data_IF_652162495175
#
_entry.id   IF_652162495175
#
_cell.length_a   1.000
_cell.length_b   1.000
_cell.length_c   1.000
_cell.angle_alpha   90.00
_cell.angle_beta   90.00
_cell.angle_gamma   90.00
#
_symmetry.space_group_name_H-M   'P 1'
#
loop_
_entity.id
_entity.type
_entity.pdbx_description
1 polymer ?
#
# COMPACT_ATOMS: atom_id res chain seq x y z
N UNK A 1 10.37 17.15 -27.58
CA UNK A 1 10.64 16.90 -29.02
C UNK A 1 10.35 15.27 -28.72
N UNK A 2 9.65 14.40 -29.35
CA UNK A 2 9.35 13.24 -29.50
C UNK A 2 8.98 12.59 -31.17
N UNK A 3 10.06 11.45 -30.94
CA UNK A 3 10.10 11.15 -32.43
C UNK A 3 8.50 10.49 -33.00
N UNK A 4 8.67 10.82 -33.98
CA UNK A 4 6.94 10.18 -34.81
C UNK A 4 6.44 8.70 -34.41
N UNK A 5 7.33 8.05 -34.37
CA UNK A 5 7.42 6.44 -34.40
C UNK A 5 7.25 5.66 -32.96
N UNK A 6 7.06 6.44 -31.91
CA UNK A 6 6.92 5.96 -30.62
C UNK A 6 5.84 6.90 -29.82
N UNK A 7 5.36 7.78 -30.55
CA UNK A 7 4.96 9.09 -30.22
C UNK A 7 3.68 8.07 -29.21
N UNK A 8 2.77 7.65 -30.35
CA UNK A 8 2.06 6.60 -29.76
C UNK A 8 2.18 5.55 -28.56
N UNK A 9 2.85 5.00 -28.88
CA UNK A 9 3.51 4.43 -27.75
C UNK A 9 3.68 4.98 -26.54
N UNK A 10 4.23 5.97 -26.33
CA UNK A 10 4.64 7.13 -24.99
C UNK A 10 3.49 7.64 -24.57
N UNK A 11 2.15 7.96 -25.50
CA UNK A 11 1.13 8.86 -25.11
C UNK A 11 0.25 8.05 -24.21
N UNK A 12 0.18 6.23 -24.83
CA UNK A 12 -0.26 5.38 -24.18
C UNK A 12 0.12 4.69 -23.21
N UNK A 13 1.38 5.20 -22.49
CA UNK A 13 1.79 4.57 -21.38
C UNK A 13 1.82 5.68 -20.28
N UNK A 14 2.21 7.08 -20.95
CA UNK A 14 1.70 8.25 -20.25
C UNK A 14 0.10 7.68 -19.76
N UNK A 15 -0.83 8.09 -20.42
CA UNK A 15 -2.27 7.80 -20.37
C UNK A 15 -2.24 6.78 -19.19
N UNK A 16 -1.44 5.03 -19.29
CA UNK A 16 -1.70 4.08 -18.52
C UNK A 16 -1.33 4.29 -17.13
N UNK A 17 -0.63 5.20 -17.12
CA UNK A 17 0.03 5.78 -15.91
C UNK A 17 -0.46 6.72 -15.02
N UNK A 18 -1.21 8.12 -15.87
CA UNK A 18 -2.17 8.92 -15.30
C UNK A 18 -3.42 8.07 -15.02
N UNK A 19 -3.97 6.79 -15.23
CA UNK A 19 -5.00 5.97 -14.87
C UNK A 19 -4.73 4.99 -13.43
N UNK A 20 -3.61 4.63 -13.79
CA UNK A 20 -3.00 3.71 -12.78
C UNK A 20 -2.62 4.71 -11.24
N UNK A 21 -2.12 5.72 -11.22
CA UNK A 21 -2.01 6.36 -10.23
C UNK A 21 -3.23 7.48 -9.67
N UNK A 22 -4.65 7.82 -10.81
CA UNK A 22 -5.50 8.35 -10.53
C UNK A 22 -6.18 7.21 -9.44
N UNK A 23 -6.26 6.03 -10.06
CA UNK A 23 -7.02 4.37 -9.28
C UNK A 23 -6.37 4.05 -8.12
N UNK A 24 -4.82 4.37 -7.56
CA UNK A 24 -4.45 4.06 -6.62
C UNK A 24 -4.45 5.48 -5.41
N UNK A 25 -4.53 6.20 -5.79
CA UNK A 25 -4.72 7.63 -4.69
C UNK A 25 -6.26 7.68 -4.54
N UNK A 26 -7.08 7.08 -5.31
CA UNK A 26 -8.47 7.28 -4.31
C UNK A 26 -8.28 5.57 -3.75
N UNK A 27 -7.82 5.08 -4.27
CA UNK A 27 -8.38 3.65 -3.65
C UNK A 27 -7.67 4.00 -1.90
N UNK A 28 -6.39 4.47 -2.04
CA UNK A 28 -5.88 5.23 -0.89
C UNK A 28 -6.23 6.05 0.42
N UNK A 29 -6.95 7.32 -0.52
CA UNK A 29 -7.73 7.68 0.59
C UNK A 29 -9.09 7.37 1.03
N UNK A 30 -9.99 6.46 0.37
CA UNK A 30 -10.75 5.37 0.90
C UNK A 30 -10.22 4.28 2.28
N UNK A 31 -8.41 4.01 1.98
CA UNK A 31 -8.33 2.73 2.96
C UNK A 31 -7.68 3.84 4.55
N UNK A 32 -7.83 5.61 4.44
CA UNK A 32 -7.32 6.45 5.22
C UNK A 32 -8.84 6.58 5.83
N UNK A 33 -9.36 7.14 5.00
CA UNK A 33 -11.41 7.10 5.85
C UNK A 33 -11.84 5.53 6.36
N UNK A 34 -11.19 4.64 6.20
CA UNK A 34 -11.77 3.15 6.34
C UNK A 34 -11.31 2.87 8.04
N UNK A 35 -9.50 3.31 7.99
CA UNK A 35 -8.38 3.05 8.54
C UNK A 35 -8.89 4.01 10.05
N UNK A 36 -9.15 5.36 9.52
CA UNK A 36 -9.30 6.30 10.37
C UNK A 36 -10.49 5.75 11.79
N UNK A 37 -11.83 5.31 10.67
CA UNK A 37 -12.56 5.37 11.52
C UNK A 37 -12.58 4.16 12.64
N UNK A 38 -12.14 2.64 12.05
CA UNK A 38 -11.67 1.45 12.42
C UNK A 38 -10.91 1.48 13.98
N UNK A 39 -9.83 2.38 13.04
CA UNK A 39 -9.03 2.35 14.77
C UNK A 39 -9.38 3.19 15.60
N UNK A 40 -10.46 4.54 15.34
CA UNK A 40 -11.48 5.46 16.29
C UNK A 40 -11.84 4.75 16.66
N UNK A 41 -13.18 3.57 16.26
CA UNK A 41 -14.52 3.24 17.37
C UNK A 41 -13.33 2.06 18.20
N UNK A 42 -12.31 1.05 17.71
CA UNK A 42 -11.66 -0.18 18.12
C UNK A 42 -10.94 0.58 19.86
N UNK A 43 -10.61 2.14 19.57
CA UNK A 43 -9.52 2.29 20.39
C UNK A 43 -10.66 2.73 21.46
N UNK A 44 -11.35 3.37 21.11
CA UNK A 44 -12.67 3.83 21.85
C UNK A 44 -13.60 3.09 22.33
N UNK A 45 -13.85 1.75 22.16
CA UNK A 45 -14.33 0.40 22.75
C UNK A 45 -13.37 -0.06 23.92
N UNK A 46 -11.87 0.37 23.75
CA UNK A 46 -10.86 -0.02 24.59
C UNK A 46 -10.59 0.83 25.86
N UNK A 47 -11.71 2.04 25.81
CA UNK A 47 -11.58 3.36 26.96
C UNK A 47 -10.36 4.28 26.97
N UNK A 48 -9.46 4.03 25.79
CA UNK A 48 -8.42 4.93 25.21
C UNK A 48 -8.49 6.25 25.30
N UNK A 49 -7.63 7.59 26.41
CA UNK A 49 -7.58 8.43 26.12
C UNK A 49 -7.34 9.16 25.36
N UNK A 50 -7.92 10.04 24.22
CA UNK A 50 -7.69 10.36 22.80
C UNK A 50 -7.89 9.44 21.40
N UNK A 51 -8.83 8.36 22.20
CA UNK A 51 -8.86 7.44 20.95
C UNK A 51 -8.97 7.79 19.56
N UNK A 52 -10.01 8.95 19.55
CA UNK A 52 -10.32 9.23 18.44
C UNK A 52 -9.24 10.14 17.53
N UNK A 53 -8.70 10.88 18.07
CA UNK A 53 -7.35 11.52 18.04
C UNK A 53 -6.55 10.74 17.30
N UNK A 54 -5.79 9.66 18.27
CA UNK A 54 -4.83 8.56 17.55
C UNK A 54 -5.35 7.79 16.78
N UNK A 55 -6.54 7.26 16.31
CA UNK A 55 -7.14 7.08 15.22
C UNK A 55 -7.47 7.34 14.20
N UNK A 56 -7.55 8.95 13.93
CA UNK A 56 -7.57 10.16 13.07
C UNK A 56 -6.00 10.25 12.17
N UNK A 57 -5.06 10.66 13.55
CA UNK A 57 -3.96 10.55 13.30
C UNK A 57 -3.54 9.16 12.47
N UNK A 58 -3.99 8.02 13.09
CA UNK A 58 -2.98 6.74 12.15
C UNK A 58 -3.56 6.57 11.39
N UNK A 59 -5.18 6.80 10.72
CA UNK A 59 -5.44 6.55 9.57
C UNK A 59 -4.88 7.33 8.80
N UNK A 60 -4.81 8.26 8.66
CA UNK A 60 -4.24 9.88 7.82
C UNK A 60 -2.92 9.53 7.59
N UNK A 61 -1.64 8.76 8.44
CA UNK A 61 -0.80 8.62 8.49
C UNK A 61 -0.20 7.49 7.62
N UNK A 62 -1.41 6.54 7.34
CA UNK A 62 -1.35 5.33 6.62
C UNK A 62 -1.95 5.61 5.05
N UNK A 63 -1.43 6.92 4.58
CA UNK A 63 -1.39 7.20 3.04
C UNK A 63 -0.17 6.35 2.60
N UNK A 64 0.40 6.21 3.44
CA UNK A 64 1.77 4.94 3.30
C UNK A 64 1.46 3.95 4.22
N UNK A 65 1.18 2.83 2.77
CA UNK A 65 0.94 1.54 4.22
C UNK A 65 1.67 0.91 5.20
N UNK A 66 1.15 0.68 6.27
CA UNK A 66 1.95 0.44 7.38
C UNK A 66 2.42 1.15 8.20
N UNK A 67 2.22 2.50 7.80
CA UNK A 67 3.08 3.70 8.83
C UNK A 67 1.80 3.73 9.71
N UNK A 68 0.70 4.16 8.91
CA UNK A 68 -0.76 4.21 10.40
C UNK A 68 -0.66 3.06 11.46
N UNK A 69 -0.29 1.85 11.13
CA UNK A 69 -0.66 1.10 12.22
C UNK A 69 1.00 1.12 13.34
N UNK A 70 2.22 1.27 12.85
CA UNK A 70 3.42 1.62 13.60
C UNK A 70 3.48 3.06 14.32
N UNK A 71 2.90 4.28 13.64
CA UNK A 71 2.44 5.38 13.76
C UNK A 71 1.39 5.07 15.51
N UNK A 72 0.61 4.59 14.90
CA UNK A 72 -1.10 4.45 15.70
C UNK A 72 -0.53 3.33 16.98
N UNK A 73 0.10 2.80 17.02
CA UNK A 73 0.42 2.17 18.23
C UNK A 73 1.56 2.33 19.14
N UNK A 74 2.53 3.64 18.83
CA UNK A 74 3.60 3.97 19.27
C UNK A 74 2.28 5.53 19.94
N UNK A 75 1.68 5.93 19.16
CA UNK A 75 0.85 7.06 19.98
C UNK A 75 -0.56 6.14 21.30
N UNK A 76 -0.60 5.22 20.92
CA UNK A 76 -1.71 4.87 21.62
C UNK A 76 -0.60 3.61 23.06
N UNK A 77 0.33 3.33 22.84
CA UNK A 77 1.08 3.06 23.83
C UNK A 77 2.03 4.15 24.86
N UNK A 78 2.11 5.32 23.89
CA UNK A 78 2.44 6.54 25.23
C UNK A 78 1.33 7.23 25.73
N UNK A 79 0.20 6.80 25.55
CA UNK A 79 -1.26 7.12 26.05
C UNK A 79 -1.44 5.79 27.06
N UNK A 80 -1.34 4.74 26.73
CA UNK A 80 -1.50 3.69 27.48
C UNK A 80 -0.55 3.57 29.09
N UNK A 81 0.55 4.25 28.83
CA UNK A 81 1.69 4.07 29.50
C UNK A 81 1.26 5.29 30.77
N UNK A 82 0.44 6.30 30.74
CA UNK A 82 0.09 6.94 31.67
C UNK A 82 -1.03 6.35 32.26
N UNK A 83 -1.83 5.17 31.91
CA UNK A 83 -2.84 4.96 32.46
C UNK A 83 -3.16 3.87 34.10
N UNK A 84 -3.83 3.69 34.51
CA UNK A 84 -3.70 3.09 35.99
C UNK A 84 -3.60 1.61 36.18
N UNK A 85 -4.09 1.34 34.86
CA UNK A 85 -4.20 0.01 34.16
C UNK A 85 -3.97 -0.50 32.64
N UNK A 86 -2.44 -0.37 32.43
CA UNK A 86 -1.85 -0.54 31.41
C UNK A 86 -1.90 -2.04 30.49
N UNK A 87 -2.03 -2.79 31.29
CA UNK A 87 -2.01 -3.91 30.66
C UNK A 87 -2.86 -4.27 29.85
N UNK A 88 -4.39 -4.34 30.59
CA UNK A 88 -5.56 -4.65 29.44
C UNK A 88 -5.72 -3.77 28.61
N UNK A 89 -5.82 -2.91 28.77
CA UNK A 89 -5.75 -1.41 28.18
C UNK A 89 -4.78 -1.68 26.30
N UNK A 90 -3.29 -1.76 26.86
CA UNK A 90 -2.42 -2.33 25.99
C UNK A 90 -2.58 -3.77 25.23
N UNK A 91 -3.70 -4.89 25.88
CA UNK A 91 -4.23 -5.74 24.86
C UNK A 91 -4.97 -5.21 23.76
N UNK A 92 -5.88 -4.42 24.38
CA UNK A 92 -7.21 -4.08 23.66
C UNK A 92 -6.56 -3.14 22.53
N UNK A 93 -5.42 -2.44 22.94
CA UNK A 93 -4.69 -1.58 21.92
C UNK A 93 -4.07 -2.61 20.33
N UNK A 94 -3.30 -3.56 21.14
CA UNK A 94 -3.14 -4.16 20.30
C UNK A 94 -3.67 -4.94 19.40
N UNK A 95 -4.90 -5.85 20.26
CA UNK A 95 -5.84 -6.13 19.42
C UNK A 95 -6.79 -5.29 18.20
N UNK A 96 -6.92 -4.36 18.54
CA UNK A 96 -7.53 -3.29 18.00
C UNK A 96 -6.39 -3.00 16.06
N UNK A 97 -5.63 -2.52 16.53
CA UNK A 97 -4.60 -2.59 15.62
C UNK A 97 -4.58 -4.23 14.51
N UNK A 98 -3.76 -4.81 15.20
CA UNK A 98 -4.38 -6.65 14.06
C UNK A 98 -5.43 -6.22 13.85
N UNK A 99 -6.38 -6.39 14.39
CA UNK A 99 -7.57 -6.89 13.60
C UNK A 99 -7.50 -5.86 12.29
N UNK A 100 -7.18 -4.74 12.57
CA UNK A 100 -7.70 -3.38 11.42
C UNK A 100 -6.19 -3.58 10.38
N UNK A 101 -4.94 -4.27 10.89
CA UNK A 101 -3.95 -4.62 9.73
C UNK A 101 -4.76 -6.05 9.11
N UNK A 102 -4.99 -6.74 9.66
CA UNK A 102 -5.98 -8.09 9.24
C UNK A 102 -7.13 -7.66 7.75
N UNK A 103 -8.06 -6.86 8.20
CA UNK A 103 -8.97 -5.89 7.84
C UNK A 103 -8.24 -4.90 6.11
N UNK A 104 -7.29 -4.86 6.46
CA UNK A 104 -6.13 -3.73 5.91
C UNK A 104 -5.80 -4.89 4.26
N UNK A 105 -4.86 -5.71 5.32
CA UNK A 105 -4.22 -6.80 4.30
C UNK A 105 -5.00 -7.43 3.50
N UNK A 106 -6.20 -8.10 3.92
CA UNK A 106 -7.13 -9.12 3.20
C UNK A 106 -8.41 -8.78 2.57
N UNK A 107 -8.73 -7.22 2.68
CA UNK A 107 -9.81 -6.60 1.69
C UNK A 107 -9.42 -5.01 1.43
N UNK A 108 -8.97 -4.25 2.79
CA UNK A 108 -8.61 -2.46 1.79
C UNK A 108 -7.98 -2.59 0.76
N UNK A 109 -6.68 -3.31 1.03
CA UNK A 109 -6.02 -2.81 0.04
C UNK A 109 -5.74 -3.99 -1.16
N UNK A 110 -6.74 -5.52 -1.18
CA UNK A 110 -6.48 -5.96 -2.77
C UNK A 110 -7.72 -5.14 -3.54
N UNK A 111 -8.67 -4.81 -2.68
CA UNK A 111 -10.04 -4.58 -3.70
C UNK A 111 -10.25 -3.04 -4.00
N UNK A 112 -9.35 -2.43 -3.23
CA UNK A 112 -9.20 -0.33 -3.37
C UNK A 112 -7.64 0.18 -4.43
N UNK A 113 -6.74 -1.24 -3.54
CA UNK A 113 -5.38 -0.31 -4.68
C UNK A 113 -5.08 -1.58 -5.48
N UNK A 114 -5.57 -3.22 -5.47
CA UNK A 114 -5.80 -3.80 -6.74
C UNK A 114 -5.02 -4.76 -6.60
N UNK A 115 -5.21 -5.80 -6.60
CA UNK A 115 -4.62 -6.71 -6.79
C UNK A 115 -3.81 -7.18 -8.39
N UNK A 116 -3.74 -5.63 -8.83
CA UNK A 116 -3.05 -5.98 -10.26
C UNK A 116 -1.63 -5.80 -10.34
N UNK A 117 -1.07 -5.31 -9.53
CA UNK A 117 0.40 -5.02 -8.89
C UNK A 117 1.09 -6.41 -9.02
N UNK A 118 0.60 -7.35 -8.02
CA UNK A 118 1.64 -8.69 -7.62
C UNK A 118 2.65 -8.15 -7.06
N UNK A 119 2.63 -7.13 -6.29
CA UNK A 119 3.82 -6.76 -5.65
C UNK A 119 3.51 -7.14 -3.86
N UNK A 120 4.52 -8.41 -3.84
CA UNK A 120 5.05 -8.78 -2.34
C UNK A 120 5.12 -7.66 -1.37
N UNK A 121 4.44 -8.02 -0.39
CA UNK A 121 4.88 -6.83 0.60
C UNK A 121 5.92 -6.15 0.80
N UNK A 122 7.23 -7.46 1.04
CA UNK A 122 8.70 -7.13 1.33
C UNK A 122 8.74 -6.15 0.19
N UNK A 123 8.97 -5.86 -1.36
CA UNK A 123 8.94 -4.87 -2.46
C UNK A 123 8.17 -3.81 -2.08
N UNK A 124 7.36 -3.75 -1.30
CA UNK A 124 6.30 -2.42 -1.06
C UNK A 124 7.85 -1.84 0.28
N UNK A 125 7.76 -2.48 1.19
CA UNK A 125 8.71 -2.07 2.31
C UNK A 125 10.08 -1.87 1.72
N UNK A 126 10.46 -2.42 1.12
CA UNK A 126 11.99 -2.31 0.28
C UNK A 126 11.74 -1.00 -0.55
N UNK A 127 11.00 -0.91 -1.07
CA UNK A 127 10.66 0.84 -1.67
C UNK A 127 10.80 2.01 -1.06
N UNK A 128 9.72 1.47 0.01
CA UNK A 128 9.94 2.56 0.88
C UNK A 128 10.73 2.94 1.91
N UNK A 129 11.60 1.59 1.93
CA UNK A 129 13.42 2.53 2.98
C UNK A 129 14.13 2.95 1.78
N UNK A 130 14.11 2.24 0.39
CA UNK A 130 15.17 2.91 -0.56
C UNK A 130 14.41 4.20 -0.91
N UNK A 131 13.76 4.76 -1.21
CA UNK A 131 12.81 5.83 -1.50
C UNK A 131 12.95 6.77 0.01
N UNK A 132 13.27 6.40 1.09
CA UNK A 132 13.28 7.06 2.16
C UNK A 132 14.74 7.69 2.19
N UNK A 133 15.70 6.78 1.91
CA UNK A 133 16.94 7.05 1.79
C UNK A 133 17.39 8.21 0.78
N UNK A 134 16.79 7.77 -0.56
CA UNK A 134 17.23 8.45 -1.44
C UNK A 134 16.90 9.67 -1.51
N UNK A 135 15.25 10.16 -1.31
CA UNK A 135 15.11 11.53 -1.34
C UNK A 135 14.32 11.92 0.40
N UNK A 136 14.67 11.08 1.08
CA UNK A 136 13.80 11.46 2.71
C UNK A 136 12.38 11.47 2.57
N UNK A 137 11.82 12.40 3.04
CA UNK A 137 10.01 12.18 2.75
C UNK A 137 9.33 12.02 1.70
N UNK A 138 10.01 12.27 0.49
CA UNK A 138 9.07 12.78 -0.84
C UNK A 138 9.79 11.55 -1.24
N UNK A 139 10.69 10.80 -1.26
CA UNK A 139 11.35 9.75 -1.52
C UNK A 139 10.28 8.23 -0.93
N UNK A 140 9.84 8.50 0.33
CA UNK A 140 8.51 7.64 0.61
C UNK A 140 7.55 7.83 0.35
N UNK A 141 6.86 8.95 -0.19
CA UNK A 141 5.64 9.42 -0.78
C UNK A 141 5.61 8.39 -1.82
N UNK A 142 6.56 8.92 -2.82
CA UNK A 142 7.10 8.48 -4.27
C UNK A 142 7.13 6.87 -4.38
N UNK A 143 7.34 6.38 -3.34
CA UNK A 143 7.51 5.33 -3.37
C UNK A 143 6.90 3.97 -4.11
N UNK A 144 5.45 4.36 -3.42
CA UNK A 144 4.22 3.02 -4.39
C UNK A 144 3.64 3.80 -5.90
N UNK A 145 4.07 4.86 -6.17
CA UNK A 145 3.85 5.26 -7.43
C UNK A 145 4.70 4.95 -8.21
N UNK A 146 6.22 5.23 -8.08
CA UNK A 146 7.13 4.81 -8.87
C UNK A 146 7.23 2.95 -8.56
N UNK A 147 6.77 2.09 -7.41
CA UNK A 147 6.83 0.67 -7.61
C UNK A 147 6.01 0.52 -8.61
N UNK A 148 4.51 1.27 -8.78
CA UNK A 148 3.63 1.16 -9.94
C UNK A 148 4.18 0.54 -11.30
N UNK A 149 4.72 2.32 -11.46
CA UNK A 149 5.38 2.52 -12.71
C UNK A 149 6.34 1.86 -12.95
N UNK A 150 7.25 1.66 -12.41
CA UNK A 150 8.46 0.05 -12.73
C UNK A 150 7.39 -1.11 -12.75
N UNK A 151 6.57 -1.71 -12.16
CA UNK A 151 5.17 -2.88 -12.69
C UNK A 151 4.86 -2.68 -13.73
N UNK A 152 4.32 -1.57 -14.29
CA UNK A 152 3.71 -1.58 -15.84
C UNK A 152 5.40 -1.15 -16.69
N UNK A 153 5.98 -1.16 -16.69
CA UNK A 153 7.40 -1.05 -17.43
C UNK A 153 7.97 -2.40 -17.73
N UNK A 154 7.91 -3.32 -16.27
CA UNK A 154 8.87 -4.32 -16.46
C UNK A 154 7.54 -5.47 -17.20
N UNK A 155 5.85 -5.48 -16.85
CA UNK A 155 5.11 -6.04 -17.41
C UNK A 155 5.19 -5.94 -19.16
N UNK A 156 5.24 -4.41 -19.48
CA UNK A 156 5.53 -4.61 -21.17
C UNK A 156 6.64 -4.70 -21.80
N UNK A 157 8.01 -4.89 -20.93
CA UNK A 157 8.97 -5.43 -21.46
C UNK A 157 9.28 -6.41 -21.45
N UNK A 158 8.43 -7.57 -20.10
CA UNK A 158 8.04 -8.84 -20.37
C UNK A 158 7.32 -9.11 -21.50
N UNK A 159 6.24 -8.47 -21.84
CA UNK A 159 5.69 -9.07 -22.89
C UNK A 159 6.36 -8.74 -24.42
N UNK A 160 6.99 -7.35 -24.67
CA UNK A 160 7.43 -7.30 -25.76
C UNK A 160 8.78 -8.61 -25.81
N UNK A 161 9.32 -8.99 -25.05
CA UNK A 161 10.61 -10.37 -24.78
C UNK A 161 9.67 -11.82 -25.42
N UNK A 162 8.52 -11.75 -25.05
CA UNK A 162 7.48 -12.91 -25.49
C UNK A 162 7.19 -12.74 -26.85
N UNK A 163 6.82 -11.78 -27.04
CA UNK A 163 6.45 -11.45 -28.57
C UNK A 163 7.54 -11.63 -29.64
N UNK A 164 8.87 -11.60 -29.10
CA UNK A 164 10.08 -11.24 -29.70
C UNK A 164 10.39 -13.02 -30.14
N UNK A 165 10.26 -13.75 -28.57
CA UNK A 165 10.50 -15.13 -28.20
C UNK A 165 9.59 -15.66 -28.31
N UNK A 166 8.94 -16.48 -29.43
CA UNK A 166 7.81 -17.51 -28.88
C UNK A 166 7.98 -18.20 -28.54
N UNK A 167 9.03 -18.99 -28.83
CA UNK A 167 9.83 -20.49 -28.60
C UNK A 167 9.31 -20.47 -26.57
N UNK A 168 9.75 -19.37 -25.82
CA UNK A 168 9.59 -19.21 -24.56
C UNK A 168 8.27 -18.84 -24.09
N UNK A 169 7.21 -18.31 -24.74
CA UNK A 169 5.90 -18.60 -24.61
C UNK A 169 5.29 -19.45 -24.50
N UNK A 170 5.90 -20.72 -25.34
CA UNK A 170 5.22 -22.22 -25.65
C UNK A 170 5.65 -22.70 -24.06
N UNK A 171 6.99 -22.72 -23.62
CA UNK A 171 7.69 -23.27 -22.58
C UNK A 171 6.37 -23.09 -21.42
N UNK A 172 6.41 -21.33 -21.05
CA UNK A 172 5.29 -21.48 -20.20
C UNK A 172 4.06 -21.44 -20.27
N UNK A 173 3.34 -21.90 -21.13
CA UNK A 173 2.10 -22.47 -20.90
C UNK A 173 1.78 -24.00 -21.32
N UNK A 174 2.83 -24.36 -21.11
CA UNK A 174 3.30 -26.24 -21.12
C UNK A 174 3.75 -26.52 -19.67
N UNK A 175 4.10 -25.71 -18.70
CA UNK A 175 3.86 -25.42 -17.12
C UNK A 175 2.78 -25.56 -15.99
N UNK A 176 2.15 -25.24 -16.53
CA UNK A 176 0.57 -25.30 -15.79
C UNK A 176 -0.17 -26.27 -15.69
N UNK A 177 -0.52 -27.07 -14.60
CA UNK A 177 -1.08 -28.28 -14.74
C UNK A 177 -2.50 -27.67 -15.12
N UNK A 178 -3.04 -28.08 -16.15
CA UNK A 178 -4.46 -28.51 -16.55
C UNK A 178 -5.34 -28.45 -15.62
N UNK A 179 -6.36 -27.58 -15.06
CA UNK A 179 -7.10 -27.58 -14.44
C UNK A 179 -8.01 -29.53 -14.46
#
# INVERSE_FOLDING_TARGET
LVPSAQRETIFKLARDTDDALGAFLRGQILVMIALSIIYSVGLTLVGLQFAIAIGVVAGLVSFVPYLGFVFGIGLAALTVAMEPSPLWMLAGVIATFTIAQMIESSFLTPKLVGDRIGLHPVIVIFSIVAGGQLFGFFGILLALPAAAILSVLVRFAYNQYLAEHPAAAVEENSGEPTP
#
